data_IF_793310339433
#
_entry.id   IF_793310339433
#
_cell.length_a   1.000
_cell.length_b   1.000
_cell.length_c   1.000
_cell.angle_alpha   90.00
_cell.angle_beta   90.00
_cell.angle_gamma   90.00
#
_symmetry.space_group_name_H-M   'P 1'
#
loop_
_entity.id
_entity.type
_entity.pdbx_description
1 polymer ?
#
# COMPACT_ATOMS: atom_id res chain seq x y z
N UNK A 1 -16.39 24.03 3.40
CA UNK A 1 -15.13 25.12 2.68
C UNK A 1 -14.05 23.79 2.88
N UNK A 2 -13.66 22.82 1.85
CA UNK A 2 -12.62 21.82 2.27
C UNK A 2 -11.48 22.46 2.35
N UNK A 3 -10.36 22.13 3.74
CA UNK A 3 -9.29 22.69 3.88
C UNK A 3 -8.38 21.41 2.62
N UNK A 4 -8.29 22.17 1.23
CA UNK A 4 -6.85 21.10 0.58
C UNK A 4 -5.69 21.04 1.10
N UNK A 5 -5.14 21.49 2.43
CA UNK A 5 -3.68 20.89 2.75
C UNK A 5 -3.76 19.65 3.74
N UNK A 6 -4.62 19.01 3.70
CA UNK A 6 -4.63 17.07 4.38
C UNK A 6 -5.79 16.77 4.05
N UNK A 7 -5.87 15.82 2.51
CA UNK A 7 -6.99 15.30 2.41
C UNK A 7 -6.93 13.72 2.70
N UNK A 8 -5.89 13.44 3.26
CA UNK A 8 -5.21 12.18 3.93
C UNK A 8 -5.96 11.83 5.30
N UNK A 9 -6.00 13.45 6.24
CA UNK A 9 -6.24 13.16 7.60
C UNK A 9 -7.84 13.06 7.55
N UNK A 10 -8.84 13.13 6.58
CA UNK A 10 -10.29 13.55 6.99
C UNK A 10 -11.11 11.87 5.70
N UNK A 11 -10.02 11.75 4.97
CA UNK A 11 -10.62 10.24 3.96
C UNK A 11 -10.75 9.19 4.89
N UNK A 12 -10.10 8.91 5.88
CA UNK A 12 -10.10 7.42 6.85
C UNK A 12 -10.96 7.44 8.15
N UNK A 13 -11.09 8.77 8.72
CA UNK A 13 -12.00 8.72 9.43
C UNK A 13 -13.40 8.53 9.90
N UNK A 14 -13.76 8.44 8.43
CA UNK A 14 -15.37 9.01 8.15
C UNK A 14 -16.01 7.40 8.44
N UNK A 15 -15.40 6.62 7.65
CA UNK A 15 -16.06 5.01 7.30
C UNK A 15 -15.97 4.02 8.77
N UNK A 16 -14.70 4.95 9.76
CA UNK A 16 -15.35 3.99 11.20
C UNK A 16 -16.52 4.34 11.76
N UNK A 17 -17.08 5.72 11.40
CA UNK A 17 -18.34 5.99 12.12
C UNK A 17 -19.82 5.53 11.72
N UNK A 18 -20.02 4.39 12.02
CA UNK A 18 -21.23 3.65 11.43
C UNK A 18 -22.34 4.14 12.23
N UNK A 19 -23.89 4.96 12.04
CA UNK A 19 -24.76 5.62 12.91
C UNK A 19 -25.29 4.31 13.02
N UNK A 20 -26.34 4.10 13.74
CA UNK A 20 -27.20 2.91 14.09
C UNK A 20 -28.44 3.38 13.13
N UNK A 21 -28.77 1.64 13.08
CA UNK A 21 -30.22 1.60 11.70
C UNK A 21 -31.24 2.59 12.64
N UNK A 22 -31.32 2.88 13.59
CA UNK A 22 -32.47 3.56 14.60
C UNK A 22 -32.51 5.11 14.67
N UNK A 23 -31.09 5.00 14.30
CA UNK A 23 -31.01 6.75 13.89
C UNK A 23 -31.18 7.13 12.50
N UNK A 24 -30.54 6.41 11.63
CA UNK A 24 -31.19 6.27 10.28
C UNK A 24 -32.31 6.60 10.35
N UNK A 25 -33.11 5.80 11.10
CA UNK A 25 -34.19 6.04 10.41
C UNK A 25 -35.41 6.92 11.08
N UNK A 26 -34.88 7.22 11.76
CA UNK A 26 -35.42 8.83 12.31
C UNK A 26 -35.14 9.75 11.49
N UNK A 27 -34.35 10.08 10.69
CA UNK A 27 -33.69 11.30 9.61
C UNK A 27 -35.07 11.03 8.22
N UNK A 28 -34.64 10.04 7.86
CA UNK A 28 -35.59 9.75 6.45
C UNK A 28 -36.75 8.36 6.58
N UNK A 29 -37.30 8.34 7.80
CA UNK A 29 -38.35 7.61 7.75
C UNK A 29 -39.27 6.83 6.50
N UNK A 30 -39.33 7.54 5.64
CA UNK A 30 -40.29 7.15 4.49
C UNK A 30 -39.18 6.60 3.49
N UNK A 31 -38.04 6.71 3.74
CA UNK A 31 -36.78 6.19 2.69
C UNK A 31 -36.95 4.29 2.71
N UNK A 32 -37.41 3.76 3.66
CA UNK A 32 -37.09 2.26 4.10
C UNK A 32 -38.57 1.70 4.00
N UNK A 33 -39.53 2.80 3.96
CA UNK A 33 -41.18 2.30 3.45
C UNK A 33 -40.93 2.16 1.44
N UNK A 34 -40.31 3.09 1.04
CA UNK A 34 -40.09 3.36 -0.96
C UNK A 34 -39.41 2.33 -0.65
N UNK A 35 -38.07 1.41 -0.37
CA UNK A 35 -37.15 0.36 -0.24
C UNK A 35 -38.05 -1.05 -0.12
N UNK A 36 -39.14 -1.22 0.48
CA UNK A 36 -39.43 -2.07 1.04
C UNK A 36 -41.13 -1.90 0.16
N UNK A 37 -41.56 -0.78 -0.48
CA UNK A 37 -42.52 -0.90 -1.24
C UNK A 37 -41.74 -1.24 -3.18
N UNK A 38 -40.94 -0.88 -2.96
CA UNK A 38 -40.32 -1.01 -4.27
C UNK A 38 -40.41 -2.53 -4.46
N UNK A 39 -39.23 -3.41 -2.93
CA UNK A 39 -38.83 -5.12 -3.24
C UNK A 39 -41.04 -5.95 -3.31
N UNK A 40 -41.46 -5.08 -2.67
CA UNK A 40 -42.96 -5.74 -3.11
C UNK A 40 -42.98 -5.48 -5.04
N UNK A 41 -43.15 -4.63 -5.03
CA UNK A 41 -43.62 -4.37 -6.72
C UNK A 41 -42.74 -5.11 -7.28
N UNK A 42 -41.22 -5.22 -6.98
CA UNK A 42 -40.35 -5.93 -7.78
C UNK A 42 -41.10 -7.91 -8.05
N UNK A 43 -41.19 -8.38 -6.42
CA UNK A 43 -41.56 -9.47 -6.28
C UNK A 43 -43.33 -9.77 -6.43
N UNK A 44 -44.05 -8.76 -6.81
CA UNK A 44 -45.60 -9.09 -7.49
C UNK A 44 -45.12 -9.08 -8.85
N UNK A 45 -43.72 -8.51 -9.65
CA UNK A 45 -43.80 -8.55 -11.04
C UNK A 45 -42.26 -8.23 -11.37
N UNK A 46 -42.12 -9.48 -11.60
CA UNK A 46 -40.02 -9.49 -11.87
C UNK A 46 -39.51 -8.87 -13.32
N UNK A 47 -40.79 -7.71 -14.00
CA UNK A 47 -40.60 -7.00 -14.93
C UNK A 47 -40.57 -5.50 -14.58
N UNK A 48 -40.73 -5.67 -13.28
CA UNK A 48 -41.46 -4.36 -12.99
C UNK A 48 -39.81 -3.61 -11.80
N UNK A 49 -38.81 -4.11 -12.63
CA UNK A 49 -37.26 -3.30 -11.87
C UNK A 49 -37.55 -1.55 -12.43
N UNK A 50 -36.93 -1.54 -11.31
CA UNK A 50 -36.28 0.54 -11.73
C UNK A 50 -35.43 0.74 -10.87
N UNK A 51 -33.83 0.38 -11.46
CA UNK A 51 -32.69 0.82 -11.30
C UNK A 51 -32.52 1.67 -10.68
N UNK A 52 -33.17 2.79 -10.84
CA UNK A 52 -32.76 4.33 -11.01
C UNK A 52 -33.14 4.45 -9.71
N UNK A 53 -34.63 4.03 -9.47
CA UNK A 53 -35.15 4.10 -8.06
C UNK A 53 -34.61 3.75 -6.71
N UNK A 54 -34.01 2.47 -7.29
CA UNK A 54 -33.22 1.66 -5.96
C UNK A 54 -31.74 2.15 -5.67
N UNK A 55 -30.94 2.45 -6.82
CA UNK A 55 -29.38 3.35 -6.52
C UNK A 55 -30.08 4.61 -5.93
N UNK A 56 -31.19 5.02 -6.35
CA UNK A 56 -31.43 6.70 -5.66
C UNK A 56 -31.51 6.67 -4.24
N UNK A 57 -32.36 5.51 -3.80
CA UNK A 57 -32.66 5.51 -2.23
C UNK A 57 -31.62 4.96 -1.66
N UNK A 58 -31.32 4.13 -2.30
CA UNK A 58 -29.14 3.70 -1.71
C UNK A 58 -28.82 5.16 -1.33
N UNK A 59 -28.44 6.07 -2.40
CA UNK A 59 -27.74 7.00 -2.47
C UNK A 59 -28.13 8.01 -1.05
N UNK A 60 -29.36 7.90 -0.93
CA UNK A 60 -29.96 8.69 -0.20
C UNK A 60 -29.81 8.45 1.41
N UNK A 61 -29.96 7.05 1.75
CA UNK A 61 -29.04 6.72 2.77
C UNK A 61 -27.61 6.62 2.97
N UNK A 62 -26.94 6.74 2.22
CA UNK A 62 -25.24 7.21 2.29
C UNK A 62 -25.56 8.93 2.77
N UNK A 63 -26.02 9.22 2.13
CA UNK A 63 -26.66 10.73 2.38
C UNK A 63 -27.03 11.35 3.74
N UNK A 64 -27.71 10.35 4.70
CA UNK A 64 -28.02 10.43 5.84
C UNK A 64 -26.88 9.64 6.92
N UNK A 65 -26.32 8.92 6.27
CA UNK A 65 -25.50 8.44 7.19
C UNK A 65 -24.13 9.82 7.17
N UNK A 66 -23.43 10.38 6.38
CA UNK A 66 -22.76 11.39 6.26
C UNK A 66 -23.10 12.49 7.12
N UNK A 67 -24.27 13.18 6.66
CA UNK A 67 -24.85 13.94 7.88
C UNK A 67 -25.10 13.42 9.27
N UNK A 68 -25.41 12.44 9.75
CA UNK A 68 -24.98 12.05 10.85
C UNK A 68 -24.02 12.06 11.62
N UNK A 69 -22.90 11.29 10.60
CA UNK A 69 -21.18 11.69 10.84
C UNK A 69 -20.86 13.20 11.54
N UNK A 70 -21.05 14.08 10.13
CA UNK A 70 -20.71 15.46 9.98
C UNK A 70 -21.29 15.85 11.43
N UNK A 71 -22.65 15.52 11.76
CA UNK A 71 -23.59 16.16 12.77
C UNK A 71 -22.60 15.79 13.61
N UNK A 72 -22.16 14.43 13.99
CA UNK A 72 -21.82 14.13 15.77
C UNK A 72 -20.58 14.84 16.02
N UNK A 73 -19.45 15.06 14.54
CA UNK A 73 -18.65 16.02 14.98
C UNK A 73 -18.98 17.54 15.59
N UNK A 74 -19.94 18.34 14.69
CA UNK A 74 -20.01 19.54 14.76
C UNK A 74 -20.56 19.53 16.36
N UNK A 75 -21.69 18.96 16.91
CA UNK A 75 -22.00 18.44 17.96
C UNK A 75 -20.74 18.80 19.46
N UNK A 76 -19.58 18.69 19.05
CA UNK A 76 -18.82 18.44 19.73
C UNK A 76 -18.25 20.03 19.80
N UNK A 77 -17.86 20.36 18.45
CA UNK A 77 -17.18 21.96 18.27
C UNK A 77 -18.45 23.59 18.48
N UNK A 78 -19.91 22.82 18.42
CA UNK A 78 -21.07 23.74 18.45
C UNK A 78 -21.91 23.33 19.53
N UNK A 79 -22.04 22.64 20.78
CA UNK A 79 -23.52 21.96 21.35
C UNK A 79 -24.48 22.72 21.45
N UNK A 80 -24.40 24.02 21.09
CA UNK A 80 -25.44 25.32 21.44
C UNK A 80 -25.83 25.34 19.58
N UNK A 81 -25.68 24.93 18.92
CA UNK A 81 -26.11 25.25 17.74
C UNK A 81 -27.75 24.62 17.69
N UNK A 82 -28.83 25.30 17.06
CA UNK A 82 -29.93 24.90 17.44
C UNK A 82 -30.58 23.77 16.32
N UNK A 83 -29.73 23.57 15.85
CA UNK A 83 -29.88 21.89 15.22
C UNK A 83 -29.95 21.04 16.14
N UNK A 84 -29.38 21.45 17.21
CA UNK A 84 -29.22 19.98 18.33
C UNK A 84 -30.65 20.27 19.34
N UNK A 85 -31.64 20.82 19.03
CA UNK A 85 -32.60 20.74 19.53
C UNK A 85 -34.06 20.38 19.54
N UNK A 86 -33.60 19.71 18.13
CA UNK A 86 -34.26 18.69 17.46
C UNK A 86 -34.35 17.52 16.74
N UNK A 87 -35.29 16.76 16.93
CA UNK A 87 -34.90 15.50 16.65
C UNK A 87 -34.36 15.23 15.31
N UNK A 88 -33.52 13.84 15.09
CA UNK A 88 -33.02 13.29 15.67
C UNK A 88 -31.61 13.83 16.90
N UNK A 89 -31.45 14.76 16.69
CA UNK A 89 -29.97 15.29 17.58
C UNK A 89 -30.02 15.85 18.95
N UNK A 90 -31.48 16.09 19.39
CA UNK A 90 -31.26 16.47 20.74
C UNK A 90 -31.51 14.72 21.59
N UNK A 91 -31.82 13.32 20.69
CA UNK A 91 -32.01 12.42 22.03
C UNK A 91 -30.64 11.74 22.06
N UNK A 92 -30.61 10.78 23.36
CA UNK A 92 -29.66 10.28 23.80
C UNK A 92 -29.25 9.59 23.03
N UNK A 93 -29.67 8.72 22.06
CA UNK A 93 -28.86 8.27 21.27
C UNK A 93 -28.01 9.00 19.98
N UNK A 94 -28.49 9.83 19.66
CA UNK A 94 -27.53 10.65 18.91
C UNK A 94 -25.87 11.09 19.86
N UNK A 95 -26.42 11.35 21.45
CA UNK A 95 -25.21 12.12 21.80
C UNK A 95 -24.27 11.24 22.56
N UNK A 96 -24.73 9.65 22.15
CA UNK A 96 -23.77 8.80 22.70
C UNK A 96 -23.02 8.13 21.50
N UNK A 97 -23.97 8.21 20.42
CA UNK A 97 -23.22 8.42 19.06
C UNK A 97 -21.80 9.51 18.86
N UNK A 98 -22.47 10.46 18.93
CA UNK A 98 -21.41 12.27 18.74
C UNK A 98 -20.29 11.58 19.85
N UNK A 99 -20.60 10.79 21.05
CA UNK A 99 -19.39 10.61 22.30
C UNK A 99 -18.10 9.89 21.37
N UNK A 100 -19.26 8.78 21.25
CA UNK A 100 -17.83 7.60 20.52
C UNK A 100 -17.26 8.16 18.91
N UNK A 101 -18.18 9.07 18.24
CA UNK A 101 -17.57 9.57 17.05
C UNK A 101 -16.16 10.26 17.46
N UNK A 102 -16.41 11.16 18.48
CA UNK A 102 -15.09 12.00 19.01
C UNK A 102 -13.79 11.16 18.59
N UNK A 103 -14.12 10.36 19.60
CA UNK A 103 -12.91 9.65 20.74
C UNK A 103 -12.42 9.41 19.55
N UNK A 104 -13.08 8.08 17.80
CA UNK A 104 -12.68 7.68 17.46
C UNK A 104 -11.75 8.86 16.66
N UNK A 105 -12.21 9.79 15.80
CA UNK A 105 -11.50 10.71 15.01
C UNK A 105 -10.46 11.30 15.42
N UNK A 106 -10.46 11.33 16.79
CA UNK A 106 -9.42 11.63 17.69
C UNK A 106 -8.13 11.43 17.60
N UNK A 107 -8.20 9.77 18.19
CA UNK A 107 -7.82 8.58 17.93
C UNK A 107 -6.65 8.53 16.15
N UNK A 108 -7.90 8.42 15.40
CA UNK A 108 -7.42 8.30 14.20
C UNK A 108 -6.76 9.55 13.64
N UNK A 109 -7.02 10.63 14.19
CA UNK A 109 -6.07 11.65 13.57
C UNK A 109 -4.88 11.95 14.37
N UNK A 110 -4.96 11.35 15.60
CA UNK A 110 -3.61 10.76 16.47
C UNK A 110 -2.49 9.95 16.10
N UNK A 111 -3.14 8.80 15.23
CA UNK A 111 -2.22 8.14 14.79
C UNK A 111 -2.00 8.33 13.61
N UNK A 112 -2.50 9.25 12.72
CA UNK A 112 -1.80 9.55 11.66
C UNK A 112 -0.92 10.31 11.52
N UNK A 113 -1.28 11.75 12.38
CA UNK A 113 -0.16 12.48 13.28
C UNK A 113 1.63 12.07 13.59
N UNK A 114 1.07 10.84 14.35
CA UNK A 114 2.07 10.21 14.56
C UNK A 114 2.66 9.27 13.52
N UNK A 115 2.30 8.78 12.60
CA UNK A 115 2.79 8.32 11.25
C UNK A 115 3.40 9.43 10.15
N UNK A 116 2.91 10.09 9.87
CA UNK A 116 3.58 11.75 9.30
C UNK A 116 5.07 11.80 9.96
N UNK A 117 4.88 11.81 11.50
CA UNK A 117 6.44 12.03 12.04
C UNK A 117 7.17 11.15 11.66
N UNK A 118 6.95 10.13 11.40
CA UNK A 118 7.52 9.02 11.33
C UNK A 118 8.20 8.73 9.56
N UNK A 119 7.51 9.38 9.01
CA UNK A 119 8.07 9.45 7.59
C UNK A 119 9.58 9.48 7.64
N UNK A 120 10.17 10.49 7.64
CA UNK A 120 11.56 10.92 7.83
C UNK A 120 12.15 9.74 7.83
N UNK A 121 11.97 8.57 9.10
CA UNK A 121 12.78 7.96 9.88
C UNK A 121 12.67 6.55 8.94
N UNK A 122 11.11 6.40 8.03
CA UNK A 122 11.04 5.75 7.09
C UNK A 122 11.87 5.30 5.84
N UNK A 123 11.64 7.15 5.54
CA UNK A 123 12.87 7.33 4.36
C UNK A 123 14.21 6.79 4.54
N UNK A 124 14.93 7.62 5.69
CA UNK A 124 16.20 7.40 5.78
C UNK A 124 16.69 6.04 5.75
N UNK A 125 15.10 5.67 6.87
CA UNK A 125 15.67 3.78 6.91
C UNK A 125 15.72 3.12 5.15
N UNK A 126 14.23 3.43 4.48
CA UNK A 126 14.39 2.48 3.18
C UNK A 126 15.55 3.27 2.51
N UNK A 127 16.37 4.54 2.81
CA UNK A 127 17.38 4.50 1.82
C UNK A 127 18.67 4.08 2.28
N UNK A 128 19.10 3.57 3.83
CA UNK A 128 19.99 2.90 3.89
C UNK A 128 19.98 1.43 3.67
N UNK A 129 18.53 0.48 4.22
CA UNK A 129 17.83 -0.53 3.08
C UNK A 129 18.80 -0.63 1.61
N UNK A 130 18.10 0.06 0.86
CA UNK A 130 18.72 0.76 -0.82
C UNK A 130 20.40 0.72 -0.44
N UNK A 131 21.15 1.71 0.12
CA UNK A 131 22.38 1.60 0.23
C UNK A 131 22.86 0.35 0.33
N UNK A 132 22.74 -0.42 1.87
CA UNK A 132 23.65 -1.74 2.16
C UNK A 132 23.79 -2.75 1.21
N UNK A 133 22.26 -2.90 0.77
CA UNK A 133 22.04 -4.02 -0.21
C UNK A 133 22.58 -3.45 -1.68
N UNK A 134 22.71 -2.49 -2.03
CA UNK A 134 23.38 -2.43 -3.44
C UNK A 134 25.16 -2.18 -3.17
N UNK A 135 25.50 -1.94 -2.03
CA UNK A 135 27.12 -1.61 -1.58
C UNK A 135 27.19 -3.69 -1.40
N UNK A 136 26.59 -4.20 -0.80
CA UNK A 136 26.70 -5.64 -0.63
C UNK A 136 26.62 -6.36 -1.73
N UNK A 137 25.79 -6.14 -2.77
CA UNK A 137 25.29 -6.55 -4.63
C UNK A 137 26.87 -6.42 -4.98
N UNK A 138 27.51 -5.14 -5.18
CA UNK A 138 28.69 -4.59 -5.36
C UNK A 138 29.94 -5.43 -5.34
N UNK A 139 30.22 -5.61 -4.03
CA UNK A 139 30.96 -6.49 -3.16
C UNK A 139 31.30 -7.95 -3.80
N UNK A 140 29.81 -8.52 -4.00
CA UNK A 140 29.84 -9.81 -4.27
C UNK A 140 29.99 -10.25 -5.45
N UNK A 141 29.75 -9.16 -6.72
CA UNK A 141 30.40 -8.81 -7.41
C UNK A 141 31.54 -8.82 -8.11
N UNK A 142 32.25 -8.13 -7.18
CA UNK A 142 33.38 -7.98 -7.63
C UNK A 142 34.61 -8.79 -7.15
N UNK A 143 33.82 -9.66 -5.79
CA UNK A 143 34.75 -11.23 -5.46
C UNK A 143 34.48 -11.96 -6.63
N UNK A 144 33.39 -12.11 -7.27
CA UNK A 144 33.22 -13.05 -8.44
C UNK A 144 33.77 -12.90 -9.69
N UNK A 145 34.27 -11.24 -9.54
CA UNK A 145 35.42 -11.01 -10.77
C UNK A 145 36.75 -11.46 -10.49
N UNK A 146 36.87 -11.20 -9.33
CA UNK A 146 38.34 -11.84 -8.86
C UNK A 146 38.90 -12.88 -8.86
N UNK A 147 37.85 -13.86 -8.56
CA UNK A 147 37.75 -15.24 -8.89
C UNK A 147 38.03 -15.90 -10.55
N UNK A 148 37.29 -14.84 -10.73
CA UNK A 148 37.08 -15.18 -12.60
C UNK A 148 38.48 -15.01 -13.24
N UNK A 149 39.52 -14.18 -12.57
CA UNK A 149 40.60 -13.66 -13.20
C UNK A 149 41.43 -14.62 -12.69
N UNK A 150 41.27 -14.57 -11.18
CA UNK A 150 42.66 -15.68 -10.54
C UNK A 150 41.74 -17.23 -11.81
N UNK A 151 41.00 -17.35 -11.93
CA UNK A 151 40.63 -18.23 -12.80
C UNK A 151 41.34 -18.55 -14.49
N UNK A 152 41.14 -17.26 -15.11
CA UNK A 152 41.66 -17.20 -15.91
C UNK A 152 43.00 -16.82 -16.14
N UNK A 153 43.85 -16.31 -14.78
CA UNK A 153 45.17 -16.55 -14.81
C UNK A 153 45.75 -18.18 -14.72
N UNK A 154 44.70 -18.94 -14.04
CA UNK A 154 45.12 -20.46 -13.82
C UNK A 154 44.98 -20.67 -15.17
N UNK A 155 44.36 -20.63 -15.92
CA UNK A 155 44.20 -21.44 -17.47
C UNK A 155 45.49 -20.81 -18.60
N UNK A 156 45.56 -19.43 -18.27
CA UNK A 156 47.08 -18.80 -19.35
C UNK A 156 48.19 -19.49 -18.25
N UNK A 157 48.28 -20.21 -17.33
CA UNK A 157 49.72 -20.89 -16.56
C UNK A 157 49.63 -22.38 -17.33
N UNK A 158 48.31 -22.79 -17.26
CA UNK A 158 48.39 -23.87 -18.15
C UNK A 158 48.68 -24.08 -19.75
N UNK A 159 48.80 -23.27 -20.37
CA UNK A 159 48.67 -22.76 -21.28
C UNK A 159 49.93 -22.22 -22.26
N UNK A 160 50.78 -21.97 -21.48
CA UNK A 160 52.11 -21.64 -21.47
C UNK A 160 52.83 -22.42 -21.46
N UNK A 161 52.43 -23.24 -19.84
CA UNK A 161 53.68 -24.83 -19.75
C UNK A 161 53.06 -25.45 -20.69
N UNK A 162 51.92 -25.87 -21.39
CA UNK A 162 51.82 -26.52 -22.25
C UNK A 162 52.30 -26.05 -23.48
N UNK A 163 52.80 -24.97 -23.49
CA UNK A 163 53.43 -24.37 -24.69
C UNK A 163 54.95 -24.56 -24.89
N UNK A 164 55.57 -24.46 -23.49
CA UNK A 164 56.75 -24.48 -23.33
C UNK A 164 57.48 -25.56 -23.55
N UNK A 165 56.41 -26.99 -22.98
CA UNK A 165 56.80 -28.34 -23.39
C UNK A 165 56.59 -28.17 -25.11
N UNK A 166 55.66 -28.03 -26.07
CA UNK A 166 55.79 -28.17 -27.49
C UNK A 166 57.02 -27.35 -28.11
N UNK A 167 57.85 -26.59 -27.51
CA UNK A 167 58.93 -25.56 -28.53
C UNK A 167 59.73 -26.64 -27.69
N UNK A 168 59.99 -27.55 -26.21
CA UNK A 168 61.19 -27.97 -26.14
C UNK A 168 61.20 -29.43 -26.58
N UNK A 169 59.84 -29.62 -26.81
CA UNK A 169 59.99 -30.70 -28.09
C UNK A 169 60.25 -30.72 -29.63
N UNK A 170 59.98 -29.97 -29.65
CA UNK A 170 60.49 -28.92 -31.27
C UNK A 170 61.89 -28.46 -31.15
N UNK A 171 62.40 -28.33 -30.69
CA UNK A 171 63.96 -28.50 -30.19
C UNK A 171 64.75 -29.57 -30.16
N UNK A 172 64.27 -30.74 -29.12
CA UNK A 172 64.74 -31.88 -29.09
C UNK A 172 64.53 -32.24 -30.37
N UNK A 173 63.63 -32.46 -30.91
CA UNK A 173 63.41 -33.29 -32.58
C UNK A 173 64.45 -32.47 -33.57
N UNK A 174 64.97 -31.11 -33.40
CA UNK A 174 65.60 -30.71 -34.26
C UNK A 174 67.32 -31.03 -34.32
N UNK A 175 67.56 -31.09 -32.67
CA UNK A 175 68.89 -31.33 -32.31
C UNK A 175 69.22 -33.24 -32.92
N UNK A 176 68.02 -34.41 -32.21
CA UNK A 176 68.27 -35.31 -32.73
C UNK A 176 68.65 -35.63 -34.19
N UNK A 177 68.36 -35.06 -34.81
CA UNK A 177 68.38 -35.05 -36.34
C UNK A 177 69.81 -34.47 -36.71
N UNK A 178 70.35 -33.75 -36.03
CA UNK A 178 71.72 -33.34 -36.34
C UNK A 178 72.80 -34.06 -35.81
N UNK A 179 72.61 -35.30 -34.83
CA UNK A 179 73.42 -35.93 -34.39
C UNK A 179 73.28 -37.52 -34.51
N UNK A 180 72.58 -37.76 -35.45
CA UNK A 180 72.44 -38.92 -35.90
C UNK A 180 73.27 -39.76 -37.19
N UNK A 181 74.11 -38.46 -37.76
CA UNK A 181 75.02 -38.82 -38.48
C UNK A 181 76.75 -38.71 -38.61
N UNK A 182 77.46 -40.01 -38.76
CA UNK A 182 78.58 -40.08 -38.64
C UNK A 182 79.39 -40.77 -37.39
N UNK A 183 78.44 -42.25 -37.51
CA UNK A 183 79.72 -43.30 -37.01
C UNK A 183 79.74 -44.59 -37.94
N UNK A 184 80.98 -44.55 -38.59
CA UNK A 184 81.70 -45.92 -39.75
C UNK A 184 80.96 -46.93 -38.96
#
# INVERSE_FOLDING_TARGET
MFLADQPQAHFLARELLKPSVTLLSDLFSWVEQEQEALKQRYAANPLAIDIALESFLELLVEFCTILLQDMAILYHKFPQSRVFSFSPFNTQIFRDFASQAFSQVEEAEKATLENLKRLPQQMEDSIRGILVTTIASQKELATQQERRIEGLEGVIHRMEGTLGLFVEKGKLKKRSKAGSSYII
#
